data_IF_377305789351
#
_entry.id   IF_377305789351
#
_cell.length_a   1.000
_cell.length_b   1.000
_cell.length_c   1.000
_cell.angle_alpha   90.00
_cell.angle_beta   90.00
_cell.angle_gamma   90.00
#
_symmetry.space_group_name_H-M   'P 1'
#
loop_
_entity.id
_entity.type
_entity.pdbx_description
1 polymer ?
#
# COMPACT_ATOMS: atom_id res chain seq x y z
N UNK A 1 13.38 -8.17 -8.71
CA UNK A 1 12.36 -8.73 -8.10
C UNK A 1 12.94 -10.37 -7.65
N UNK A 2 12.59 -10.50 -6.44
CA UNK A 2 12.67 -11.79 -6.18
C UNK A 2 11.27 -13.19 -6.36
N UNK A 3 11.15 -14.08 -7.61
CA UNK A 3 10.06 -14.21 -8.00
C UNK A 3 9.53 -15.69 -6.80
N UNK A 4 10.93 -15.90 -5.96
CA UNK A 4 10.59 -17.10 -5.33
C UNK A 4 9.85 -17.01 -4.09
N UNK A 5 9.93 -15.36 -3.91
CA UNK A 5 9.22 -15.04 -2.53
C UNK A 5 7.55 -14.90 -2.84
N UNK A 6 7.16 -15.36 -2.17
CA UNK A 6 5.24 -15.30 -1.94
C UNK A 6 5.00 -14.06 -1.44
N UNK A 7 3.87 -13.77 -2.50
CA UNK A 7 3.40 -12.51 -2.24
C UNK A 7 2.52 -12.01 -1.22
N UNK A 8 1.86 -13.10 -0.95
CA UNK A 8 0.92 -14.00 0.03
C UNK A 8 2.02 -13.68 1.74
N UNK A 9 1.02 -13.37 2.58
CA UNK A 9 1.72 -13.31 3.99
C UNK A 9 0.43 -13.91 4.75
N UNK A 10 0.92 -14.01 6.06
CA UNK A 10 -0.14 -13.92 7.16
C UNK A 10 -1.18 -13.02 7.05
N UNK A 11 -0.93 -11.94 6.84
CA UNK A 11 -2.16 -11.07 6.24
C UNK A 11 -2.46 -10.24 5.06
N UNK A 12 -1.68 -10.65 3.65
CA UNK A 12 -1.83 -10.60 2.73
C UNK A 12 -2.48 -11.82 2.23
N UNK A 13 -3.45 -11.85 2.18
CA UNK A 13 -4.31 -13.37 1.88
C UNK A 13 -4.63 -13.01 0.36
N UNK A 14 -4.36 -14.69 -0.06
CA UNK A 14 -5.15 -14.89 -2.06
C UNK A 14 -6.57 -13.93 -2.08
N UNK A 15 -7.59 -14.17 -1.06
CA UNK A 15 -8.27 -13.20 -1.30
C UNK A 15 -8.79 -12.15 -1.50
N UNK A 16 -7.49 -11.11 -0.46
CA UNK A 16 -7.22 -9.26 -0.43
C UNK A 16 -6.83 -9.51 -1.71
N UNK A 17 -5.68 -10.31 -2.13
CA UNK A 17 -5.25 -9.46 -3.18
C UNK A 17 -5.36 -9.70 -4.74
N UNK A 18 -6.77 -11.00 -4.71
CA UNK A 18 -7.93 -10.77 -5.47
C UNK A 18 -8.79 -9.63 -5.58
N UNK A 19 -9.11 -9.00 -4.41
CA UNK A 19 -10.03 -8.42 -4.18
C UNK A 19 -9.49 -7.06 -4.63
N UNK A 20 -8.18 -6.64 -4.04
CA UNK A 20 -7.59 -5.38 -4.68
C UNK A 20 -7.21 -5.52 -5.92
N UNK A 21 -7.16 -6.54 -6.63
CA UNK A 21 -6.52 -6.38 -8.29
C UNK A 21 -8.11 -6.50 -8.48
N UNK A 22 -9.45 -6.69 -8.46
CA UNK A 22 -10.70 -6.32 -8.76
C UNK A 22 -11.09 -4.78 -8.86
N UNK A 23 -10.34 -3.90 -7.54
CA UNK A 23 -11.19 -2.88 -7.08
C UNK A 23 -9.98 -2.09 -8.12
N UNK A 24 -8.94 -1.95 -8.37
CA UNK A 24 -8.21 -1.54 -9.32
C UNK A 24 -9.14 -1.55 -10.92
N UNK A 25 -9.44 -0.37 -11.26
CA UNK A 25 -10.50 -0.24 -12.17
C UNK A 25 -9.36 -0.06 -13.64
N UNK A 26 -7.99 0.65 -13.59
CA UNK A 26 -7.22 0.94 -14.37
C UNK A 26 -6.49 -0.09 -15.02
N UNK A 27 -5.74 0.01 -15.93
CA UNK A 27 -4.79 -1.12 -16.67
C UNK A 27 -3.57 -1.34 -15.26
N UNK A 28 -3.43 -2.65 -15.75
CA UNK A 28 -2.57 -2.87 -14.43
C UNK A 28 -1.13 -2.93 -15.10
N UNK A 29 -0.68 -2.84 -16.61
CA UNK A 29 0.14 -2.33 -17.02
C UNK A 29 0.97 -1.04 -17.18
N UNK A 30 0.04 -0.13 -16.45
CA UNK A 30 0.22 0.94 -16.02
C UNK A 30 1.39 0.92 -15.14
N UNK A 31 1.86 2.96 -14.87
CA UNK A 31 2.45 2.87 -13.72
C UNK A 31 2.44 2.49 -12.49
N UNK A 32 1.13 2.71 -11.93
CA UNK A 32 0.10 2.59 -11.06
C UNK A 32 -0.57 0.68 -10.64
N UNK A 33 -0.12 0.20 -11.36
CA UNK A 33 -0.97 -1.22 -11.51
C UNK A 33 -0.01 -1.90 -10.42
N UNK A 34 -0.28 -3.71 -10.85
CA UNK A 34 0.11 -4.60 -9.69
C UNK A 34 1.69 -4.58 -9.81
N UNK A 35 2.21 -4.31 -10.82
CA UNK A 35 3.78 -4.64 -10.68
C UNK A 35 4.16 -3.42 -10.27
N UNK A 36 3.71 -2.44 -10.45
CA UNK A 36 4.32 -1.29 -9.36
C UNK A 36 4.04 -1.39 -7.68
N UNK A 37 2.86 -2.18 -7.77
CA UNK A 37 2.49 -2.91 -6.12
C UNK A 37 3.48 -3.55 -5.59
N UNK A 38 3.96 -4.36 -6.36
CA UNK A 38 4.72 -5.83 -6.31
C UNK A 38 6.34 -4.88 -5.74
N UNK A 39 6.53 -4.16 -6.50
CA UNK A 39 7.73 -2.89 -5.80
C UNK A 39 7.71 -2.50 -5.00
N UNK A 40 6.27 -1.83 -4.50
CA UNK A 40 6.66 -1.36 -3.21
C UNK A 40 6.79 -2.15 -2.42
N UNK A 41 5.70 -3.53 -2.21
CA UNK A 41 5.75 -4.15 -1.65
C UNK A 41 7.14 -4.65 -0.99
N UNK A 42 8.03 -5.12 -2.46
CA UNK A 42 9.49 -5.51 -2.33
C UNK A 42 9.99 -4.67 -1.09
N UNK A 43 9.83 -3.16 -1.20
CA UNK A 43 10.48 -2.08 -0.73
C UNK A 43 9.90 -2.28 0.44
N UNK A 44 8.76 -1.93 0.75
CA UNK A 44 8.39 -2.07 2.60
C UNK A 44 8.39 -3.21 2.92
N UNK A 45 8.76 -4.09 2.39
CA UNK A 45 9.05 -5.53 3.97
C UNK A 45 10.73 -5.20 3.89
N UNK A 46 11.65 -4.60 3.19
CA UNK A 46 12.88 -4.89 3.35
C UNK A 46 13.28 -3.35 4.47
N UNK A 47 12.23 -2.07 3.93
CA UNK A 47 12.45 -1.14 4.83
C UNK A 47 11.73 -1.60 6.49
N UNK A 48 10.83 -2.48 6.68
CA UNK A 48 9.60 -2.59 7.57
C UNK A 48 11.11 -3.25 8.77
N UNK A 49 11.80 -4.59 8.52
CA UNK A 49 12.60 -5.38 9.17
C UNK A 49 13.77 -4.23 9.64
N UNK A 50 14.04 -3.29 8.39
CA UNK A 50 15.61 -2.05 9.17
C UNK A 50 14.89 -1.33 9.80
N UNK A 51 13.76 -1.09 9.74
CA UNK A 51 13.38 0.53 10.76
C UNK A 51 12.45 -0.31 11.76
N UNK A 52 12.30 -1.43 11.78
CA UNK A 52 11.34 -2.20 13.12
C UNK A 52 10.02 -1.46 13.25
N UNK A 53 9.46 -1.39 11.99
CA UNK A 53 7.95 -0.86 11.93
C UNK A 53 7.46 -1.90 11.49
N UNK A 54 5.66 -1.62 12.04
CA UNK A 54 4.29 -2.42 11.96
C UNK A 54 4.69 -3.43 10.16
N UNK A 55 4.73 -4.41 10.36
CA UNK A 55 4.62 -5.17 8.94
C UNK A 55 3.28 -5.68 8.18
N UNK A 56 2.53 -5.59 9.32
CA UNK A 56 0.90 -5.89 8.43
C UNK A 56 0.74 -4.56 7.84
N UNK A 57 0.38 -3.43 8.55
CA UNK A 57 0.24 -2.33 8.11
C UNK A 57 1.08 -2.06 7.27
N UNK A 58 2.06 -1.83 6.78
CA UNK A 58 3.05 -1.71 5.61
C UNK A 58 2.68 -2.80 4.96
N UNK A 59 2.74 -4.21 4.57
CA UNK A 59 1.71 -5.09 3.51
C UNK A 59 0.23 -4.79 2.98
N UNK A 60 -0.28 -4.14 3.93
CA UNK A 60 -1.51 -3.48 3.36
C UNK A 60 -1.37 -2.31 2.69
N UNK A 61 -0.85 -1.50 3.44
CA UNK A 61 -0.78 -0.23 2.76
C UNK A 61 0.01 -0.51 1.42
N UNK A 62 0.99 -1.13 0.99
CA UNK A 62 1.60 -1.53 -0.26
C UNK A 62 0.65 -1.69 -0.92
N UNK A 63 -0.38 -2.98 -0.94
CA UNK A 63 -1.49 -3.45 -2.28
C UNK A 63 -2.66 -2.51 -1.94
N UNK A 64 -2.96 -1.48 -0.89
CA UNK A 64 -4.15 -0.82 -0.92
C UNK A 64 -3.78 0.30 -1.63
N UNK A 65 -2.82 0.89 -1.34
CA UNK A 65 -2.15 2.43 -1.82
C UNK A 65 -2.97 3.30 -3.18
N UNK A 66 -2.60 2.34 -4.16
CA UNK A 66 -3.51 2.94 -5.65
C UNK A 66 -4.22 2.12 -5.87
N UNK A 67 -5.10 1.15 -5.67
CA UNK A 67 -6.27 0.50 -5.90
C UNK A 67 -7.78 0.98 -6.31
N UNK A 68 -7.72 2.37 -5.54
CA UNK A 68 -8.80 3.33 -5.87
C UNK A 68 -8.37 4.66 -7.18
N UNK A 69 -7.29 4.81 -7.69
CA UNK A 69 -6.69 5.68 -8.40
C UNK A 69 -7.82 5.53 -9.69
N UNK A 70 -8.34 6.53 -10.50
CA UNK A 70 -8.69 6.64 -11.70
C UNK A 70 -8.14 7.59 -12.61
N UNK A 71 -6.95 7.71 -12.68
CA UNK A 71 -6.53 8.22 -13.93
C UNK A 71 -4.60 7.67 -13.19
N UNK A 72 -4.17 8.05 -14.44
CA UNK A 72 -2.21 7.71 -14.23
C UNK A 72 -1.51 9.16 -14.06
N UNK A 73 -2.07 9.78 -14.27
CA UNK A 73 -1.61 12.04 -13.81
C UNK A 73 -1.23 11.78 -12.66
N UNK A 74 -2.48 12.86 -12.35
CA UNK A 74 -2.87 13.59 -11.10
C UNK A 74 -4.55 12.90 -10.90
N UNK A 75 -4.35 12.65 -9.64
CA UNK A 75 -5.39 12.29 -8.58
C UNK A 75 -5.40 12.42 -7.00
N UNK A 76 -5.62 13.70 -7.06
CA UNK A 76 -5.02 13.59 -5.66
C UNK A 76 -6.45 13.45 -4.49
N UNK A 77 -7.40 12.72 -4.62
CA UNK A 77 -8.40 12.30 -3.97
C UNK A 77 -7.95 10.54 -3.87
N UNK A 78 -7.11 9.95 -4.75
CA UNK A 78 -6.80 8.82 -4.74
C UNK A 78 -6.37 7.96 -2.83
N UNK A 79 -5.71 8.65 -2.21
CA UNK A 79 -5.26 8.42 -1.35
C UNK A 79 -6.62 8.31 -0.10
N UNK A 80 -7.20 9.11 -0.32
CA UNK A 80 -8.38 9.42 0.53
C UNK A 80 -9.39 8.52 0.13
N UNK A 81 -9.58 8.31 -0.71
CA UNK A 81 -10.53 7.21 -1.48
C UNK A 81 -10.09 5.52 -0.64
N UNK A 82 -8.66 5.32 -0.98
CA UNK A 82 -8.31 3.99 -0.60
C UNK A 82 -8.14 4.14 0.72
N UNK A 83 -7.97 5.14 1.81
CA UNK A 83 -8.65 4.90 3.19
C UNK A 83 -9.63 4.31 3.50
N UNK A 84 -10.93 5.41 2.54
CA UNK A 84 -11.96 4.55 2.88
C UNK A 84 -12.56 3.32 2.57
N UNK A 85 -11.98 2.53 1.51
CA UNK A 85 -11.93 1.33 1.36
C UNK A 85 -11.37 0.63 1.89
N UNK A 86 -9.61 0.57 2.36
CA UNK A 86 -9.55 0.32 4.02
C UNK A 86 -10.31 0.13 4.73
N UNK A 87 -11.08 1.03 5.27
CA UNK A 87 -11.87 1.33 6.46
C UNK A 87 -13.21 -0.22 5.77
N UNK A 88 -13.89 0.17 4.81
CA UNK A 88 -14.95 -1.21 4.34
C UNK A 88 -14.40 -2.13 4.45
N UNK A 89 -13.54 -2.48 4.32
CA UNK A 89 -12.81 -3.99 4.04
C UNK A 89 -12.32 -4.35 5.36
N UNK A 90 -11.93 -3.60 6.17
CA UNK A 90 -11.35 -4.16 7.59
C UNK A 90 -12.40 -5.41 8.28
N UNK A 91 -11.81 -6.26 8.96
CA UNK A 91 -12.61 -7.06 10.01
C UNK A 91 -13.54 -7.83 8.50
N UNK A 92 -13.56 -8.05 6.99
CA UNK A 92 -14.11 -9.04 6.44
C UNK A 92 -12.48 -10.01 5.48
N UNK A 93 -11.62 -8.61 5.11
CA UNK A 93 -10.72 -9.01 4.22
C UNK A 93 -9.27 -9.09 4.79
N UNK A 94 -9.54 -8.45 6.08
CA UNK A 94 -7.65 -8.09 7.04
C UNK A 94 -8.37 -7.94 8.47
N UNK A 95 -7.52 -8.05 9.64
CA UNK A 95 -7.86 -7.60 10.50
C UNK A 95 -6.94 -6.70 10.62
N UNK A 96 -6.93 -6.06 11.53
CA UNK A 96 -6.34 -4.92 12.55
C UNK A 96 -7.15 -4.16 13.68
N UNK A 97 -5.98 -4.44 15.06
CA UNK A 97 -6.49 -3.40 15.85
C UNK A 97 -6.95 -1.83 15.65
N UNK A 98 -7.54 -1.12 16.64
CA UNK A 98 -7.72 0.16 16.27
C UNK A 98 -6.57 1.23 16.25
N UNK A 99 -5.32 0.90 16.72
CA UNK A 99 -4.08 1.46 16.77
C UNK A 99 -3.47 0.94 14.95
N UNK A 100 -3.55 0.09 14.72
CA UNK A 100 -2.68 -0.56 13.42
C UNK A 100 -3.83 0.44 12.77
N UNK A 101 -4.97 0.15 12.32
CA UNK A 101 -6.20 0.91 11.09
C UNK A 101 -6.06 2.38 11.21
N UNK A 102 -5.29 2.92 12.39
CA UNK A 102 -5.17 4.63 12.32
C UNK A 102 -4.20 4.32 11.40
N UNK A 103 -3.02 4.17 11.81
CA UNK A 103 -2.00 4.33 11.34
C UNK A 103 -2.23 3.69 9.51
N UNK A 104 -2.73 2.44 9.33
CA UNK A 104 -2.89 2.45 8.12
C UNK A 104 -3.79 3.17 7.05
N UNK A 105 -4.74 4.00 7.99
CA UNK A 105 -5.70 5.39 7.15
C UNK A 105 -4.37 6.19 7.11
N UNK A 106 -3.85 6.84 8.02
CA UNK A 106 -2.79 7.75 7.41
C UNK A 106 -1.82 8.00 6.72
N UNK A 107 -1.45 6.66 6.53
CA UNK A 107 -0.61 6.05 5.63
C UNK A 107 -1.57 6.50 4.39
N UNK A 108 -2.51 5.44 4.02
CA UNK A 108 -3.25 5.58 2.53
C UNK A 108 -3.68 7.00 1.87
N UNK A 109 -4.40 8.00 3.04
CA UNK A 109 -5.11 9.08 2.84
C UNK A 109 -4.11 9.94 2.33
N UNK A 110 -2.38 10.14 3.38
CA UNK A 110 -1.99 11.37 2.71
C UNK A 110 -0.25 11.03 2.42
N UNK A 111 -0.24 9.52 1.11
CA UNK A 111 0.67 9.12 0.75
C UNK A 111 1.50 10.32 -0.06
N UNK A 112 0.47 11.04 -0.85
CA UNK A 112 0.86 11.46 -2.07
C UNK A 112 1.02 12.99 -1.70
N UNK A 113 0.84 13.17 -0.71
CA UNK A 113 0.55 14.51 -0.20
C UNK A 113 2.35 15.53 0.05
N UNK A 114 3.19 14.45 -0.09
CA UNK A 114 4.65 15.20 0.25
C UNK A 114 5.09 14.86 1.68
N UNK A 115 4.70 15.18 2.83
CA UNK A 115 4.90 15.03 4.11
C UNK A 115 6.03 13.67 3.60
N UNK A 116 6.82 14.19 5.26
CA UNK A 116 8.09 13.17 5.57
C UNK A 116 8.06 12.84 7.14
N UNK A 117 7.48 13.45 7.91
CA UNK A 117 6.94 13.26 9.17
C UNK A 117 6.12 12.58 9.99
N UNK A 118 5.91 11.45 10.49
CA UNK A 118 5.20 10.74 10.98
C UNK A 118 5.85 9.13 11.94
N UNK A 119 4.81 8.97 12.52
CA UNK A 119 4.93 7.36 13.05
C UNK A 119 5.85 6.79 11.78
N UNK A 120 6.67 5.92 12.35
CA UNK A 120 7.88 4.87 11.81
C UNK A 120 7.13 4.16 10.52
N UNK A 121 6.23 3.55 11.24
CA UNK A 121 5.17 2.93 10.24
C UNK A 121 4.63 3.11 8.85
N UNK A 122 4.19 4.57 9.48
CA UNK A 122 3.74 5.95 8.51
C UNK A 122 4.97 5.92 7.28
N UNK A 123 6.03 6.03 7.93
CA UNK A 123 7.11 6.93 6.85
C UNK A 123 7.40 5.82 6.24
N UNK A 124 7.23 4.38 6.73
CA UNK A 124 7.97 3.43 5.94
C UNK A 124 7.53 3.08 4.78
N UNK A 125 6.04 3.32 4.83
CA UNK A 125 4.75 2.87 3.92
C UNK A 125 5.09 4.39 2.55
N UNK A 126 5.33 5.45 3.50
CA UNK A 126 5.62 6.31 1.91
C UNK A 126 7.31 6.18 1.57
N UNK A 127 7.98 5.88 2.41
CA UNK A 127 8.88 5.77 1.82
C UNK A 127 9.45 4.38 0.80
N UNK A 128 8.54 3.87 1.16
CA UNK A 128 8.29 1.96 -0.06
C UNK A 128 7.83 2.79 -1.27
N UNK A 129 6.53 3.46 -1.45
CA UNK A 129 6.27 3.64 -2.68
C UNK A 129 7.23 4.89 -3.43
N UNK A 130 7.54 6.04 -2.57
CA UNK A 130 8.62 6.94 -3.04
C UNK A 130 9.92 6.48 -3.36
N UNK A 131 10.05 5.52 -3.34
CA UNK A 131 11.39 4.71 -3.87
C UNK A 131 11.14 4.49 -5.36
N UNK A 132 10.00 3.30 -5.59
CA UNK A 132 9.36 3.14 -7.11
C UNK A 132 9.40 4.03 -7.80
N UNK A 133 8.73 5.34 -7.21
CA UNK A 133 8.68 6.23 -8.26
C UNK A 133 9.75 6.97 -8.53
N UNK A 134 10.69 7.28 -7.83
CA UNK A 134 12.05 7.86 -8.13
C UNK A 134 12.62 7.00 -9.18
N UNK A 135 12.88 5.57 -8.85
CA UNK A 135 13.36 4.46 -9.99
C UNK A 135 12.96 5.03 -11.66
N UNK A 136 11.64 5.17 -11.59
CA UNK A 136 10.52 5.21 -12.83
C UNK A 136 10.43 6.79 -13.74
N UNK A 137 11.43 7.98 -12.95
CA UNK A 137 11.42 8.94 -13.47
C UNK A 137 13.48 9.16 -14.09
#
# INVERSE_FOLDING_TARGET
>A
MDLLKPITSEIVTQPFVEHCCRAYQMDHDGFHGYAHWMRVLHNGRLLAETENANLKVVELFCLLHDTQRRNEDRDPEHGSRAADYAQAICGTLFELNEEEMELLDEALRYHSDGYVDADITVQVCWDADRLDLDELE
#
